data_IF_680276662350
#
_entry.id   IF_680276662350
#
_cell.length_a   1.000
_cell.length_b   1.000
_cell.length_c   1.000
_cell.angle_alpha   90.00
_cell.angle_beta   90.00
_cell.angle_gamma   90.00
#
_symmetry.space_group_name_H-M   'P 1'
#
loop_
_entity.id
_entity.type
_entity.pdbx_description
1 polymer ?
#
# COMPACT_ATOMS: atom_id res chain seq x y z
N UNK A 1 24.58 -36.33 -13.92
CA UNK A 1 23.21 -36.44 -13.61
C UNK A 1 23.34 -35.21 -12.69
N UNK A 2 22.11 -33.61 -12.64
CA UNK A 2 22.04 -32.80 -11.99
C UNK A 2 21.13 -32.33 -10.97
N UNK A 3 20.88 -31.94 -10.27
CA UNK A 3 19.82 -31.54 -9.59
C UNK A 3 19.92 -30.04 -9.85
N UNK A 4 18.86 -29.68 -10.36
CA UNK A 4 18.97 -27.73 -10.65
C UNK A 4 17.34 -27.16 -10.39
N UNK A 5 16.51 -28.20 -9.25
CA UNK A 5 15.37 -28.19 -9.41
C UNK A 5 14.63 -27.42 -7.95
N UNK A 6 15.70 -26.10 -6.85
CA UNK A 6 14.92 -26.30 -5.51
C UNK A 6 15.40 -24.99 -4.81
N UNK A 7 16.09 -24.09 -6.18
CA UNK A 7 16.37 -22.70 -5.94
C UNK A 7 14.55 -22.01 -6.34
N UNK A 8 14.29 -22.36 -7.44
CA UNK A 8 12.69 -21.28 -8.12
C UNK A 8 11.76 -21.54 -7.11
N UNK A 9 11.63 -22.55 -6.59
CA UNK A 9 10.41 -22.76 -5.24
C UNK A 9 10.45 -21.81 -4.21
N UNK A 10 11.64 -21.79 -3.43
CA UNK A 10 11.95 -20.84 -2.36
C UNK A 10 11.13 -19.52 -2.31
N UNK A 11 11.64 -18.89 -3.06
CA UNK A 11 11.62 -17.24 -3.48
C UNK A 11 10.27 -17.31 -4.46
N UNK A 12 9.50 -18.35 -4.60
CA UNK A 12 8.11 -17.79 -4.82
C UNK A 12 7.47 -18.09 -4.21
N UNK A 13 7.89 -19.09 -2.79
CA UNK A 13 7.47 -19.07 -1.74
C UNK A 13 7.01 -17.96 -0.46
N UNK A 14 8.12 -17.71 -0.53
CA UNK A 14 8.60 -16.38 0.26
C UNK A 14 7.76 -14.77 -0.55
N UNK A 15 7.65 -15.19 -2.05
CA UNK A 15 6.58 -13.75 -1.74
C UNK A 15 5.54 -14.41 -1.85
N UNK A 16 4.79 -15.18 -2.25
CA UNK A 16 3.68 -15.55 -1.26
C UNK A 16 3.29 -15.32 0.23
N UNK A 17 4.01 -16.32 0.64
CA UNK A 17 4.10 -15.54 2.42
C UNK A 17 4.14 -14.36 2.63
N UNK A 18 4.66 -13.26 1.91
CA UNK A 18 5.00 -11.70 1.81
C UNK A 18 3.45 -11.59 1.43
N UNK A 19 2.95 -11.52 0.36
CA UNK A 19 1.60 -10.98 0.12
C UNK A 19 0.41 -11.63 1.35
N UNK A 20 0.33 -13.15 1.78
CA UNK A 20 -0.73 -13.39 2.71
C UNK A 20 -0.36 -12.41 3.79
N UNK A 21 1.11 -12.24 4.14
CA UNK A 21 0.66 -11.49 5.60
C UNK A 21 0.35 -10.35 5.78
N UNK A 22 0.49 -9.34 4.49
CA UNK A 22 0.04 -7.83 3.69
C UNK A 22 -0.94 -8.06 3.76
N UNK A 23 -2.15 -9.05 2.99
CA UNK A 23 -3.37 -9.10 2.87
C UNK A 23 -3.94 -9.51 3.94
N UNK A 24 -3.60 -9.95 5.26
CA UNK A 24 -4.38 -10.48 6.33
C UNK A 24 -3.96 -8.73 7.48
N UNK A 25 -3.02 -8.09 7.13
CA UNK A 25 -3.29 -6.86 8.04
C UNK A 25 -3.90 -5.91 7.44
N UNK A 26 -4.10 -5.99 6.01
CA UNK A 26 -4.96 -4.91 5.21
C UNK A 26 -6.84 -5.97 5.88
N UNK A 27 -7.19 -6.85 5.77
CA UNK A 27 -8.19 -7.44 6.36
C UNK A 27 -8.56 -6.77 7.42
N UNK A 28 -7.51 -7.20 8.38
CA UNK A 28 -7.43 -6.22 9.98
C UNK A 28 -7.82 -4.78 9.99
N UNK A 29 -7.22 -4.17 9.06
CA UNK A 29 -7.65 -2.97 8.89
C UNK A 29 -9.13 -2.17 8.78
N UNK A 30 -9.12 -3.37 7.79
CA UNK A 30 -10.65 -3.26 6.92
C UNK A 30 -11.89 -3.37 8.32
N UNK A 31 -11.21 -4.08 9.34
CA UNK A 31 -12.43 -4.44 10.14
C UNK A 31 -12.48 -3.69 10.98
N UNK A 32 -11.07 -2.88 11.57
CA UNK A 32 -11.24 -1.34 12.66
C UNK A 32 -12.03 -0.73 11.45
N UNK A 33 -12.09 -0.67 9.86
CA UNK A 33 -12.50 0.68 9.48
C UNK A 33 -13.98 0.67 9.77
N UNK A 34 -14.59 -0.63 9.66
CA UNK A 34 -16.12 -1.24 9.73
C UNK A 34 -16.12 -0.64 11.29
N UNK A 35 -15.80 -1.21 12.45
CA UNK A 35 -15.93 -0.93 13.80
C UNK A 35 -16.20 0.70 13.94
N UNK A 36 -14.79 1.55 13.86
CA UNK A 36 -15.26 3.18 13.71
C UNK A 36 -16.20 3.48 12.43
N UNK A 37 -16.62 3.11 11.46
CA UNK A 37 -18.18 3.52 10.90
C UNK A 37 -19.42 3.31 12.09
N UNK A 38 -18.98 2.03 12.74
CA UNK A 38 -20.19 1.87 13.56
C UNK A 38 -20.14 2.67 14.75
N UNK A 39 -19.26 3.00 15.47
CA UNK A 39 -18.88 3.86 16.41
C UNK A 39 -19.41 5.40 15.98
N UNK A 40 -19.06 5.36 14.72
CA UNK A 40 -19.37 7.48 14.29
C UNK A 40 -21.07 7.40 14.23
N UNK A 41 -21.80 6.15 13.64
CA UNK A 41 -23.59 5.89 13.74
C UNK A 41 -23.97 6.18 15.63
N UNK A 42 -22.93 5.25 16.05
CA UNK A 42 -23.83 5.97 17.49
C UNK A 42 -23.41 6.88 17.95
N UNK A 43 -23.21 8.01 17.61
CA UNK A 43 -23.06 9.41 17.91
C UNK A 43 -24.32 9.87 17.84
N UNK A 44 -24.88 9.32 17.00
CA UNK A 44 -26.18 9.98 17.08
C UNK A 44 -27.17 10.01 18.31
N UNK A 45 -26.72 9.07 19.19
CA UNK A 45 -27.49 9.41 20.78
C UNK A 45 -27.33 10.52 21.52
N UNK A 46 -26.23 11.54 20.79
CA UNK A 46 -25.72 13.00 21.44
C UNK A 46 -27.21 13.73 21.05
N UNK A 47 -27.19 14.38 19.49
CA UNK A 47 -28.22 15.01 18.95
C UNK A 47 -29.63 14.27 19.36
N UNK A 48 -30.23 13.59 19.29
CA UNK A 48 -31.18 12.69 20.50
C UNK A 48 -31.34 12.80 21.40
N UNK A 49 -30.15 12.75 21.97
CA UNK A 49 -30.13 13.97 23.87
C UNK A 49 -30.43 14.80 23.94
N UNK A 50 -30.58 16.12 22.89
CA UNK A 50 -30.34 17.43 22.67
C UNK A 50 -29.10 18.01 22.92
N UNK A 51 -28.14 17.04 22.55
CA UNK A 51 -26.87 17.11 22.67
C UNK A 51 -25.91 17.90 21.16
N UNK A 52 -26.27 18.47 20.26
CA UNK A 52 -26.32 17.98 18.57
C UNK A 52 -24.69 18.49 18.47
N UNK A 53 -24.60 19.85 19.48
CA UNK A 53 -22.85 19.86 19.50
C UNK A 53 -21.53 19.27 20.12
N UNK A 54 -21.91 18.04 20.72
CA UNK A 54 -20.81 17.27 21.25
C UNK A 54 -20.81 16.29 20.44
N UNK A 55 -22.18 15.84 19.32
CA UNK A 55 -21.78 14.63 18.34
C UNK A 55 -20.61 15.59 17.52
N UNK A 56 -21.25 16.73 16.43
CA UNK A 56 -20.27 17.34 16.48
C UNK A 56 -18.90 17.47 16.40
N UNK A 57 -18.64 18.12 17.64
CA UNK A 57 -17.02 17.73 18.30
C UNK A 57 -16.58 16.61 18.04
N UNK A 58 -17.62 15.39 18.40
CA UNK A 58 -16.80 14.35 18.29
C UNK A 58 -16.61 13.81 16.74
N UNK A 59 -16.94 14.32 16.43
CA UNK A 59 -17.32 13.91 14.69
C UNK A 59 -16.19 14.74 13.94
N UNK A 60 -15.74 15.44 14.13
CA UNK A 60 -14.89 16.20 13.88
C UNK A 60 -13.32 15.86 14.44
N UNK A 61 -13.39 15.55 15.68
CA UNK A 61 -12.29 15.18 16.33
C UNK A 61 -11.57 13.95 15.49
N UNK A 62 -12.30 13.10 14.99
CA UNK A 62 -12.47 11.61 15.06
C UNK A 62 -11.86 11.79 13.10
N UNK A 63 -12.47 12.83 12.70
CA UNK A 63 -11.81 13.12 11.03
C UNK A 63 -10.53 13.70 11.21
N UNK A 64 -10.41 14.75 11.80
CA UNK A 64 -8.88 15.11 12.30
C UNK A 64 -8.06 13.80 12.14
N UNK A 65 -8.18 12.86 13.55
CA UNK A 65 -7.46 12.11 13.82
C UNK A 65 -7.24 11.34 12.57
N UNK A 66 -8.41 10.71 12.33
CA UNK A 66 -7.84 9.95 11.19
C UNK A 66 -7.09 10.50 10.17
N UNK A 67 -7.71 11.77 9.25
CA UNK A 67 -6.89 12.09 8.35
C UNK A 67 -5.35 12.36 9.32
N UNK A 68 -4.88 12.68 9.88
CA UNK A 68 -3.67 12.84 10.12
C UNK A 68 -3.13 11.58 10.52
N UNK A 69 -3.56 10.64 10.76
CA UNK A 69 -3.08 9.04 10.85
C UNK A 69 -2.60 8.62 9.36
N UNK A 70 -3.46 8.79 8.49
CA UNK A 70 -3.93 8.26 7.42
C UNK A 70 -2.69 8.79 6.87
N UNK A 71 -3.03 10.17 6.78
CA UNK A 71 -1.54 11.19 5.83
C UNK A 71 -0.08 10.45 6.04
N UNK A 72 0.00 10.62 8.04
CA UNK A 72 1.84 10.29 8.52
C UNK A 72 1.83 8.55 7.67
N UNK A 73 0.77 7.98 8.13
CA UNK A 73 1.35 6.45 7.07
C UNK A 73 1.36 6.43 5.89
N UNK A 74 0.62 7.05 4.87
CA UNK A 74 0.82 7.19 3.23
C UNK A 74 2.25 7.68 3.19
N UNK A 75 2.33 8.84 3.60
CA UNK A 75 3.89 9.86 4.20
C UNK A 75 4.91 8.63 4.02
N UNK A 76 5.03 7.98 5.59
CA UNK A 76 6.36 7.08 5.58
C UNK A 76 6.51 5.51 4.25
N UNK A 77 5.10 5.43 3.90
CA UNK A 77 5.20 4.08 3.29
C UNK A 77 5.77 4.63 1.76
N UNK A 78 5.24 5.93 1.33
CA UNK A 78 6.07 6.78 0.03
C UNK A 78 7.28 6.90 0.26
N UNK A 79 7.77 7.21 1.29
CA UNK A 79 8.88 7.48 1.82
C UNK A 79 10.31 6.51 1.17
N UNK A 80 9.77 5.14 2.50
CA UNK A 80 10.23 4.11 2.40
C UNK A 80 10.07 3.36 1.23
N UNK A 81 9.43 3.09 0.05
CA UNK A 81 9.53 2.80 -1.22
C UNK A 81 10.28 3.37 -2.25
N UNK A 82 9.92 4.92 -2.14
CA UNK A 82 11.03 6.11 -2.68
C UNK A 82 12.79 5.72 -2.56
N UNK A 83 12.96 5.52 -1.79
CA UNK A 83 14.35 5.02 -1.26
C UNK A 83 14.97 3.97 -1.68
N UNK A 84 13.95 2.82 -1.74
CA UNK A 84 14.10 1.39 -2.13
C UNK A 84 14.12 1.52 -4.16
N UNK A 85 13.62 2.22 -4.60
CA UNK A 85 13.08 2.32 -5.78
C UNK A 85 14.85 2.27 -7.00
N UNK A 86 16.15 2.80 -6.38
CA UNK A 86 17.20 2.66 -6.86
C UNK A 86 17.83 1.20 -6.54
N UNK A 87 17.63 0.57 -5.87
CA UNK A 87 17.95 -0.91 -5.55
C UNK A 87 16.86 -1.54 -6.28
N UNK A 88 15.77 -1.41 -6.38
CA UNK A 88 14.54 -2.35 -7.15
C UNK A 88 15.12 -2.11 -8.55
N UNK A 89 15.66 -1.36 -8.85
CA UNK A 89 16.15 -0.52 -10.68
C UNK A 89 17.41 -1.45 -11.03
N UNK A 90 18.45 -1.51 -9.88
CA UNK A 90 19.41 -2.23 -10.21
C UNK A 90 19.48 -3.96 -10.29
N UNK A 91 18.12 -5.22 -9.70
CA UNK A 91 17.53 -5.67 -10.02
C UNK A 91 17.46 -6.26 -11.33
N UNK A 92 17.52 -4.99 -12.42
CA UNK A 92 17.21 -4.88 -13.80
C UNK A 92 17.84 -6.22 -13.92
N UNK A 93 16.96 -6.86 -14.97
CA UNK A 93 18.00 -8.17 -15.73
C UNK A 93 18.79 -7.78 -16.63
N UNK A 94 20.14 -7.79 -16.17
CA UNK A 94 21.10 -7.48 -17.08
C UNK A 94 21.33 -9.02 -18.07
N UNK A 95 21.63 -8.25 -19.38
CA UNK A 95 21.48 -9.12 -20.92
C UNK A 95 21.67 -7.42 -22.21
N UNK A 96 22.86 -7.60 -22.76
CA UNK A 96 22.44 -6.61 -23.97
C UNK A 96 22.29 -8.07 -25.46
N UNK A 97 21.33 -7.45 -26.06
CA UNK A 97 20.91 -7.53 -27.85
C UNK A 97 20.67 -5.60 -27.98
N UNK A 98 21.81 -5.40 -28.88
CA UNK A 98 21.32 -4.22 -28.87
C UNK A 98 20.34 -3.52 -30.32
N UNK A 99 19.24 -4.10 -30.35
CA UNK A 99 18.12 -4.01 -30.58
C UNK A 99 16.67 -3.85 -30.43
N UNK A 100 15.64 -2.98 -30.97
CA UNK A 100 14.74 -2.98 -30.68
C UNK A 100 13.59 -4.22 -30.44
N UNK A 101 14.22 -5.30 -31.01
CA UNK A 101 13.21 -6.22 -31.33
C UNK A 101 14.30 -7.46 -30.21
N UNK A 102 15.31 -7.25 -29.27
CA UNK A 102 15.91 -8.01 -28.99
C UNK A 102 15.38 -7.94 -27.05
N UNK A 103 14.68 -7.10 -27.11
CA UNK A 103 13.91 -6.38 -25.50
C UNK A 103 12.90 -7.71 -24.96
N UNK A 104 13.06 -8.80 -26.16
CA UNK A 104 11.84 -9.99 -25.26
C UNK A 104 12.14 -10.78 -23.85
N UNK A 105 11.35 -10.62 -23.55
CA UNK A 105 11.37 -11.53 -21.69
C UNK A 105 11.66 -9.78 -20.75
N UNK A 106 12.26 -9.14 -20.60
CA UNK A 106 12.10 -7.64 -19.35
C UNK A 106 10.63 -7.52 -19.33
N UNK A 107 9.93 -7.09 -20.55
CA UNK A 107 8.67 -6.32 -20.41
C UNK A 107 7.96 -6.25 -19.15
N UNK A 108 7.98 -7.75 -18.05
CA UNK A 108 6.76 -7.61 -17.30
C UNK A 108 7.83 -7.18 -15.75
N UNK A 109 9.13 -7.07 -15.77
CA UNK A 109 9.79 -6.08 -15.07
C UNK A 109 9.51 -4.85 -14.98
N UNK A 110 9.64 -4.19 -16.38
CA UNK A 110 9.47 -2.81 -16.22
C UNK A 110 8.09 -2.18 -16.42
N UNK A 111 7.09 -3.34 -17.01
CA UNK A 111 5.34 -2.75 -16.25
C UNK A 111 5.36 -3.07 -15.27
N UNK A 112 5.89 -3.79 -13.99
CA UNK A 112 5.97 -4.00 -12.47
C UNK A 112 6.09 -2.61 -11.50
N UNK A 113 7.60 -2.66 -12.22
CA UNK A 113 8.15 -1.05 -11.79
C UNK A 113 7.68 0.17 -12.26
N UNK A 114 7.11 0.40 -13.52
CA UNK A 114 6.18 1.05 -13.68
C UNK A 114 4.55 1.47 -13.33
N UNK A 115 4.15 0.26 -12.70
CA UNK A 115 3.24 0.53 -11.72
C UNK A 115 3.25 0.72 -10.54
N UNK A 116 4.47 0.21 -9.96
CA UNK A 116 5.29 0.86 -8.66
C UNK A 116 4.93 2.32 -8.37
N UNK A 117 5.76 3.37 -9.68
CA UNK A 117 5.97 4.25 -9.48
C UNK A 117 5.12 4.98 -9.78
N UNK A 118 3.53 4.34 -10.56
CA UNK A 118 2.59 5.09 -10.99
C UNK A 118 1.39 5.77 -9.61
N UNK A 119 1.92 4.06 -8.55
CA UNK A 119 1.20 4.23 -7.33
C UNK A 119 1.41 5.49 -6.27
N UNK A 120 3.18 5.50 -6.42
CA UNK A 120 3.87 6.40 -5.52
C UNK A 120 3.19 7.41 -6.09
N UNK A 121 3.22 8.38 -7.29
CA UNK A 121 2.83 9.40 -7.76
C UNK A 121 1.65 9.67 -7.61
N UNK A 122 0.01 9.07 -6.82
CA UNK A 122 -0.75 9.01 -6.68
C UNK A 122 -1.22 9.39 -5.52
N UNK A 123 0.38 8.20 -4.62
CA UNK A 123 0.35 8.34 -3.20
C UNK A 123 0.43 10.37 -3.12
N UNK A 124 1.54 10.29 -3.58
CA UNK A 124 2.20 11.87 -3.48
C UNK A 124 1.28 13.14 -3.41
N UNK A 125 0.16 12.61 -4.66
CA UNK A 125 -0.87 13.93 -4.48
C UNK A 125 -1.87 13.45 -3.68
N UNK A 126 -2.11 12.92 -3.16
CA UNK A 126 -3.24 12.54 -2.05
C UNK A 126 -2.93 12.58 -0.68
N UNK A 127 -1.08 13.56 -0.56
CA UNK A 127 -0.61 14.04 0.82
C UNK A 127 -0.25 15.49 0.26
N UNK A 128 0.10 16.07 -0.94
CA UNK A 128 -0.06 17.16 -1.01
C UNK A 128 -1.13 17.86 -1.66
N UNK A 129 -2.13 16.93 -1.70
CA UNK A 129 -3.14 17.78 -2.46
C UNK A 129 -4.62 18.29 -0.99
#
# INVERSE_FOLDING_TARGET
>A
MAPTGTATSSAGDDAREARLRIARHLAELHKLHLALAQDTRELKRFSVAGNPRLEAEIAAETLEQYLSATGAFLENMRGRFEARLPTIRRGEPRGHGGSPDEAVGHGAFWLVFSRLCAVLRQVDRRIIG
#
